data_IF_149725027133
#
_entry.id   IF_149725027133
#
_cell.length_a   1.000
_cell.length_b   1.000
_cell.length_c   1.000
_cell.angle_alpha   90.00
_cell.angle_beta   90.00
_cell.angle_gamma   90.00
#
_symmetry.space_group_name_H-M   'P 1'
#
loop_
_entity.id
_entity.type
_entity.pdbx_description
1 polymer ?
#
# COMPACT_ATOMS: atom_id res chain seq x y z
N UNK A 1 -0.59 20.89 -9.66
CA UNK A 1 -2.23 20.45 -10.03
C UNK A 1 -2.36 19.50 -8.73
N UNK A 2 -3.23 19.08 -8.14
CA UNK A 2 -3.67 18.47 -6.91
C UNK A 2 -2.58 17.87 -6.51
N UNK A 3 -1.96 18.04 -5.11
CA UNK A 3 -1.62 17.28 -3.97
C UNK A 3 -2.84 17.04 -3.33
N UNK A 4 -3.37 15.93 -2.87
CA UNK A 4 -4.59 15.57 -2.20
C UNK A 4 -3.69 14.65 -0.90
N UNK A 5 -3.49 15.32 0.07
CA UNK A 5 -2.81 14.53 1.37
C UNK A 5 -3.27 13.33 1.60
N UNK A 6 -2.13 12.78 1.96
CA UNK A 6 -2.54 11.60 3.21
C UNK A 6 -2.15 10.30 2.92
N UNK A 7 -0.95 10.02 2.53
CA UNK A 7 0.24 8.51 2.44
C UNK A 7 -0.61 7.27 1.96
N UNK A 8 -1.85 7.09 2.13
CA UNK A 8 -2.16 5.56 1.83
C UNK A 8 -2.81 5.81 0.20
N UNK A 9 -3.64 7.02 -0.34
CA UNK A 9 -4.57 7.47 -1.28
C UNK A 9 -3.74 8.48 -1.74
N UNK A 10 -2.35 8.64 -1.87
CA UNK A 10 -1.94 9.91 -2.94
C UNK A 10 -1.78 9.96 -4.44
N UNK A 11 -2.31 8.74 -5.04
CA UNK A 11 -2.16 8.13 -6.66
C UNK A 11 -4.11 8.75 -6.93
N UNK A 12 -4.45 8.83 -7.93
CA UNK A 12 -5.84 8.71 -8.79
C UNK A 12 -5.87 7.09 -8.57
N UNK A 13 -4.80 6.06 -8.99
CA UNK A 13 -4.93 5.02 -9.32
C UNK A 13 -5.24 4.35 -7.71
N UNK A 14 -5.27 4.48 -6.58
CA UNK A 14 -6.04 4.20 -5.35
C UNK A 14 -7.58 4.47 -5.53
N UNK A 15 -7.78 5.55 -6.30
CA UNK A 15 -9.54 5.71 -5.93
C UNK A 15 -10.00 5.05 -6.99
N UNK A 16 -9.30 4.91 -7.82
CA UNK A 16 -9.63 3.78 -9.45
C UNK A 16 -10.39 2.48 -8.63
N UNK A 17 -9.21 2.20 -7.78
CA UNK A 17 -8.63 1.06 -7.29
C UNK A 17 -9.94 0.73 -5.92
N UNK A 18 -10.66 1.54 -5.66
CA UNK A 18 -11.19 1.52 -4.59
C UNK A 18 -12.82 1.66 -4.89
N UNK A 19 -13.19 1.85 -6.27
CA UNK A 19 -14.23 2.50 -6.85
C UNK A 19 -14.40 0.87 -7.38
N UNK A 20 -13.72 -0.30 -8.24
CA UNK A 20 -13.65 -1.59 -8.35
C UNK A 20 -13.86 -2.49 -7.32
N UNK A 21 -13.24 -1.82 -5.76
CA UNK A 21 -14.04 -2.73 -4.96
C UNK A 21 -14.76 -2.81 -4.03
N UNK A 22 -15.46 -1.45 -4.35
CA UNK A 22 -16.81 -1.12 -4.33
C UNK A 22 -17.60 -1.61 -4.76
N UNK A 23 -17.89 -1.99 -6.05
CA UNK A 23 -18.40 -2.42 -7.16
C UNK A 23 -18.36 -3.90 -6.91
N UNK A 24 -17.43 -4.51 -6.82
CA UNK A 24 -17.33 -6.14 -6.05
C UNK A 24 -17.71 -6.36 -4.80
N UNK A 25 -18.17 -5.49 -3.83
CA UNK A 25 -18.65 -5.33 -2.29
C UNK A 25 -20.34 -5.34 -2.68
N UNK A 26 -20.51 -4.68 -4.06
CA UNK A 26 -21.89 -4.66 -4.23
C UNK A 26 -22.44 -3.12 -2.81
N UNK A 27 -21.47 -2.23 -2.69
CA UNK A 27 -21.46 -1.05 -2.23
C UNK A 27 -21.50 0.32 -2.98
N UNK A 28 -22.34 1.43 -2.15
CA UNK A 28 -22.29 2.31 -3.30
C UNK A 28 -21.25 2.95 -3.61
N UNK A 29 -20.20 3.28 -2.09
CA UNK A 29 -18.59 4.11 -1.84
C UNK A 29 -18.34 3.52 -0.57
N UNK A 30 -17.41 2.31 -0.87
CA UNK A 30 -16.23 2.52 0.32
C UNK A 30 -15.21 3.51 1.11
N UNK A 31 -15.26 4.39 0.43
CA UNK A 31 -14.09 5.39 0.66
C UNK A 31 -15.01 6.55 1.45
N UNK A 32 -16.24 6.93 0.90
CA UNK A 32 -16.79 8.01 1.16
C UNK A 32 -18.16 7.57 1.34
N UNK A 33 -18.98 7.21 1.88
CA UNK A 33 -19.94 6.63 1.77
C UNK A 33 -21.32 7.63 2.45
N UNK A 34 -22.04 7.43 1.80
CA UNK A 34 -23.51 8.84 2.42
C UNK A 34 -23.85 8.13 3.81
N UNK A 35 -23.83 6.50 4.32
CA UNK A 35 -24.09 6.28 5.50
C UNK A 35 -22.89 5.41 6.16
N UNK A 36 -21.81 5.54 6.71
CA UNK A 36 -20.47 4.73 7.30
C UNK A 36 -21.00 4.04 8.13
N UNK A 37 -22.37 3.87 9.06
CA UNK A 37 -23.21 2.93 9.78
C UNK A 37 -23.72 2.19 8.84
N UNK A 38 -24.72 2.59 8.36
CA UNK A 38 -24.72 1.26 6.88
C UNK A 38 -24.19 0.60 6.37
N UNK A 39 -23.02 1.24 5.60
CA UNK A 39 -21.87 0.87 5.33
C UNK A 39 -21.35 -0.42 6.18
N UNK A 40 -20.93 -0.24 7.42
CA UNK A 40 -20.10 -0.91 8.41
C UNK A 40 -21.14 -2.23 8.90
N UNK A 41 -22.19 -2.09 8.92
CA UNK A 41 -23.47 -2.81 8.88
C UNK A 41 -23.56 -4.23 7.47
N UNK A 42 -23.38 -3.32 6.62
CA UNK A 42 -22.92 -4.45 5.20
C UNK A 42 -21.59 -5.29 5.32
N UNK A 43 -21.03 -4.27 5.25
CA UNK A 43 -19.23 -5.34 5.31
C UNK A 43 -19.50 -6.76 6.71
N UNK A 44 -19.77 -6.11 7.67
CA UNK A 44 -20.31 -6.86 8.42
C UNK A 44 -20.90 -7.74 8.52
N UNK A 45 -22.01 -7.83 7.49
CA UNK A 45 -23.07 -9.01 7.39
C UNK A 45 -22.23 -10.57 6.55
N UNK A 46 -21.14 -10.36 6.52
CA UNK A 46 -20.45 -11.59 5.83
C UNK A 46 -19.23 -11.28 4.23
N UNK A 47 -19.98 -10.32 3.94
CA UNK A 47 -19.52 -9.28 2.07
C UNK A 47 -18.49 -9.03 1.99
N UNK A 48 -17.50 -8.42 3.36
CA UNK A 48 -16.36 -8.41 3.33
C UNK A 48 -14.96 -9.46 3.30
N UNK A 49 -15.61 -10.33 4.18
CA UNK A 49 -15.35 -12.17 4.56
C UNK A 49 -15.20 -12.44 3.32
N UNK A 50 -16.68 -12.54 2.56
CA UNK A 50 -16.57 -12.97 1.15
C UNK A 50 -15.21 -12.14 0.19
N UNK A 51 -15.69 -11.34 -0.13
CA UNK A 51 -14.66 -10.57 -1.11
C UNK A 51 -13.12 -10.94 -0.91
N UNK A 52 -12.82 -10.87 0.59
CA UNK A 52 -11.39 -11.26 0.90
C UNK A 52 -11.01 -12.92 0.31
N UNK A 53 -11.83 -13.55 0.23
CA UNK A 53 -11.47 -14.86 0.33
C UNK A 53 -11.58 -14.86 -1.35
N UNK A 54 -11.91 -14.15 -2.20
CA UNK A 54 -12.10 -14.18 -3.34
C UNK A 54 -10.66 -13.50 -4.14
N UNK A 55 -10.47 -12.70 -3.30
CA UNK A 55 -9.17 -11.84 -3.40
C UNK A 55 -8.13 -12.89 -3.38
N UNK A 56 -8.34 -13.38 -1.99
CA UNK A 56 -6.89 -14.78 -1.34
C UNK A 56 -6.67 -15.23 -2.87
N UNK A 57 -7.69 -16.48 -2.62
CA UNK A 57 -8.27 -17.48 -3.64
C UNK A 57 -7.99 -17.45 -5.42
N UNK A 58 -7.66 -15.92 -5.48
CA UNK A 58 -7.25 -15.32 -7.22
C UNK A 58 -8.68 -15.79 -7.95
N UNK A 59 -9.82 -15.37 -7.49
CA UNK A 59 -10.64 -15.63 -8.47
C UNK A 59 -10.70 -14.42 -9.11
N UNK A 60 -10.19 -13.60 -8.97
CA UNK A 60 -9.67 -12.38 -10.43
C UNK A 60 -8.31 -12.27 -10.86
N UNK A 61 -7.75 -13.62 -11.01
CA UNK A 61 -6.79 -13.88 -11.66
C UNK A 61 -7.03 -13.17 -13.74
N UNK A 62 -8.24 -13.02 -13.76
CA UNK A 62 -8.57 -13.20 -15.26
C UNK A 62 -9.03 -11.27 -15.63
N UNK A 63 -9.20 -10.85 -13.90
CA UNK A 63 -9.31 -9.29 -14.40
C UNK A 63 -8.27 -8.67 -14.42
N UNK A 64 -8.44 -7.68 -15.72
CA UNK A 64 -7.70 -6.97 -16.48
C UNK A 64 -7.39 -5.88 -15.86
N UNK A 65 -8.01 -5.26 -14.62
CA UNK A 65 -7.96 -4.15 -14.26
C UNK A 65 -7.52 -4.49 -12.75
N UNK A 66 -7.51 -5.55 -12.13
CA UNK A 66 -6.93 -6.12 -10.79
C UNK A 66 -5.43 -6.73 -11.28
N UNK A 67 -5.27 -6.78 -11.89
CA UNK A 67 -3.91 -7.77 -12.62
C UNK A 67 -3.26 -6.15 -13.18
N UNK A 68 -3.58 -5.13 -13.38
CA UNK A 68 -3.13 -3.98 -13.69
C UNK A 68 -2.24 -3.28 -12.42
N UNK A 69 -3.42 -2.94 -11.54
CA UNK A 69 -3.49 -2.28 -9.87
C UNK A 69 -2.79 -3.65 -8.87
N UNK A 70 -2.54 -4.82 -9.39
CA UNK A 70 -2.15 -5.62 -8.61
C UNK A 70 -2.84 -5.86 -7.43
N UNK A 71 -3.21 -7.66 -7.47
CA UNK A 71 -4.26 -7.97 -6.45
C UNK A 71 -3.99 -7.72 -4.82
N UNK A 72 -2.64 -7.84 -4.79
CA UNK A 72 -1.78 -7.55 -3.27
C UNK A 72 -1.97 -6.37 -2.68
N UNK A 73 -1.84 -5.23 -3.98
CA UNK A 73 -2.24 -3.89 -3.25
C UNK A 73 -3.89 -3.44 -3.00
N UNK A 74 -5.09 -3.82 -3.81
CA UNK A 74 -6.79 -4.12 -3.18
C UNK A 74 -6.56 -4.61 -2.49
N UNK A 75 -5.76 -6.14 -2.18
CA UNK A 75 -6.12 -6.51 -0.11
C UNK A 75 -6.17 -5.22 0.70
N UNK A 76 -3.97 -4.53 0.15
CA UNK A 76 -4.00 -3.33 0.89
C UNK A 76 -4.84 -2.58 1.47
N UNK A 77 -5.18 -1.48 -0.29
CA UNK A 77 -6.32 -0.95 0.39
C UNK A 77 -7.58 -0.73 0.68
N UNK A 78 -8.28 -2.22 0.50
CA UNK A 78 -9.43 -2.77 1.01
C UNK A 78 -9.19 -2.77 2.47
N UNK A 79 -8.52 -3.61 2.75
CA UNK A 79 -8.02 -3.41 4.59
C UNK A 79 -8.15 -1.94 4.88
N UNK A 80 -7.29 -0.96 4.76
CA UNK A 80 -7.42 0.78 5.04
C UNK A 80 -8.75 0.85 4.33
N UNK A 81 -9.47 1.04 3.39
CA UNK A 81 -10.95 1.41 3.43
C UNK A 81 -11.82 1.00 4.58
N UNK A 82 -11.84 -0.52 4.93
CA UNK A 82 -12.93 -0.66 5.93
C UNK A 82 -12.37 -0.38 7.37
N UNK A 83 -11.14 -0.37 7.84
CA UNK A 83 -10.84 -0.50 8.99
C UNK A 83 -10.81 1.39 9.04
N UNK A 84 -11.19 2.15 8.26
CA UNK A 84 -11.85 3.92 8.18
C UNK A 84 -13.10 3.82 8.32
N UNK A 85 -14.21 2.60 8.58
CA UNK A 85 -15.77 2.71 8.68
C UNK A 85 -15.20 1.32 10.07
N UNK A 86 -14.34 1.49 10.89
CA UNK A 86 -14.66 0.31 11.92
C UNK A 86 -15.24 -0.92 11.66
N UNK A 87 -15.15 -1.61 10.31
CA UNK A 87 -15.75 -2.78 10.03
C UNK A 87 -15.04 -4.04 10.46
N UNK A 88 -15.44 -5.45 10.66
CA UNK A 88 -15.05 -6.51 11.51
C UNK A 88 -13.45 -7.10 10.20
N UNK A 89 -12.85 -6.93 11.07
CA UNK A 89 -11.51 -7.57 9.95
C UNK A 89 -11.22 -9.02 10.94
N UNK A 90 -10.97 -10.44 10.15
CA UNK A 90 -10.96 -11.69 10.34
C UNK A 90 -9.04 -11.72 10.25
N UNK A 91 -8.72 -12.73 11.56
CA UNK A 91 -7.46 -13.06 11.75
C UNK A 91 -6.81 -12.99 10.74
N UNK A 92 -6.97 -14.25 9.56
CA UNK A 92 -6.70 -14.49 8.40
C UNK A 92 -6.76 -13.58 7.78
N UNK A 93 -7.53 -12.47 7.53
CA UNK A 93 -7.42 -11.24 6.31
C UNK A 93 -6.17 -10.70 7.49
N UNK A 94 -6.27 -10.14 8.47
CA UNK A 94 -4.74 -9.47 8.83
C UNK A 94 -3.86 -10.00 8.35
N UNK A 95 -3.36 -11.38 8.21
CA UNK A 95 -2.54 -12.08 8.38
C UNK A 95 -2.02 -11.81 7.18
N UNK A 96 -2.68 -12.04 5.92
CA UNK A 96 -2.87 -11.78 4.97
C UNK A 96 -2.10 -10.46 4.23
N UNK A 97 -3.00 -9.43 5.12
CA UNK A 97 -2.33 -8.17 4.69
C UNK A 97 -1.27 -7.73 5.14
N UNK A 98 -0.27 -8.58 5.89
CA UNK A 98 0.84 -8.34 6.00
C UNK A 98 1.39 -8.62 5.94
N UNK A 99 1.16 -10.07 5.10
CA UNK A 99 1.66 -10.89 4.15
C UNK A 99 1.95 -10.03 2.43
N UNK A 100 1.20 -9.21 2.05
CA UNK A 100 1.08 -8.35 1.20
C UNK A 100 1.89 -7.27 1.36
N UNK A 101 2.04 -6.71 2.45
CA UNK A 101 3.09 -5.69 3.08
C UNK A 101 4.29 -5.62 3.05
N UNK A 102 5.08 -7.13 2.97
CA UNK A 102 5.94 -7.62 3.19
C UNK A 102 6.72 -7.71 1.58
N UNK A 103 5.35 -7.59 0.58
CA UNK A 103 5.77 -7.56 -1.21
C UNK A 103 6.08 -6.48 -1.44
N UNK A 104 6.85 -6.63 -3.00
CA UNK A 104 6.44 -5.32 -4.35
C UNK A 104 5.05 -4.77 -4.52
N UNK A 105 4.67 -3.78 -3.34
CA UNK A 105 3.51 -2.61 -3.69
C UNK A 105 3.41 -1.88 -4.47
N UNK A 106 2.63 -1.56 -5.47
CA UNK A 106 2.77 -0.12 -6.44
C UNK A 106 2.55 1.00 -5.18
N UNK A 107 2.93 1.10 -3.98
CA UNK A 107 2.87 2.36 -3.08
C UNK A 107 4.07 2.66 -2.28
N UNK A 108 4.30 3.69 -1.72
CA UNK A 108 5.43 4.26 -1.36
C UNK A 108 5.56 3.72 0.36
N UNK A 109 6.71 3.14 0.71
CA UNK A 109 6.88 2.60 2.16
C UNK A 109 6.94 2.97 3.24
N UNK A 110 6.54 4.54 3.12
CA UNK A 110 5.76 4.74 4.14
C UNK A 110 5.06 4.62 4.80
N UNK A 111 4.19 4.17 3.21
CA UNK A 111 2.03 3.77 3.72
C UNK A 111 2.33 2.40 3.96
N UNK A 112 3.06 1.72 3.46
CA UNK A 112 3.55 -0.06 3.86
C UNK A 112 3.38 -0.06 5.06
N UNK A 113 4.47 0.86 5.83
CA UNK A 113 4.51 0.55 7.21
C UNK A 113 3.77 1.66 8.50
N UNK A 114 3.03 2.42 7.87
CA UNK A 114 1.98 3.17 8.07
C UNK A 114 0.64 2.02 8.14
N UNK A 115 0.41 1.18 7.59
CA UNK A 115 -0.76 0.90 7.70
C UNK A 115 -0.27 -0.98 8.21
N UNK A 116 1.35 -1.47 8.22
CA UNK A 116 1.94 -2.61 8.94
C UNK A 116 1.23 -1.75 10.70
N UNK A 117 1.76 -0.57 10.83
CA UNK A 117 1.00 -0.03 12.47
C UNK A 117 -0.29 0.13 12.79
N UNK A 118 -1.05 0.48 11.79
CA UNK A 118 -2.83 0.29 11.64
C UNK A 118 -3.01 -1.02 11.55
N UNK A 119 -2.62 -1.80 11.26
CA UNK A 119 -3.36 -3.34 11.28
C UNK A 119 -2.97 -3.93 12.85
N UNK A 120 -1.67 -3.50 12.89
CA UNK A 120 -1.55 -3.80 14.77
C UNK A 120 -2.39 -3.08 15.92
N UNK A 121 -2.78 -1.98 15.59
CA UNK A 121 -3.43 -1.47 16.75
C UNK A 121 -5.13 -1.28 16.12
N UNK A 122 -5.19 -1.89 15.10
CA UNK A 122 -6.74 -1.68 14.83
C UNK A 122 -7.80 -2.44 15.81
N UNK A 123 -8.61 -2.10 16.04
CA UNK A 123 -9.74 -2.98 16.39
C UNK A 123 -11.21 -2.89 16.19
N UNK A 124 -11.43 -4.13 15.58
CA UNK A 124 -13.10 -4.33 15.56
C UNK A 124 -14.00 -3.56 15.73
N UNK A 125 -15.01 -2.81 15.19
CA UNK A 125 -16.07 -1.65 15.32
C UNK A 125 -15.40 -0.21 16.09
N UNK A 126 -14.18 -0.13 15.74
CA UNK A 126 -13.66 1.35 16.08
C UNK A 126 -13.16 1.79 14.56
N UNK A 127 -13.58 2.62 13.73
CA UNK A 127 -13.14 3.41 12.92
C UNK A 127 -12.00 3.95 13.03
N UNK A 128 -10.80 3.72 12.28
CA UNK A 128 -9.12 3.89 11.90
C UNK A 128 -8.86 4.48 11.10
N UNK A 129 -9.28 6.08 10.51
CA UNK A 129 -8.08 6.19 9.51
C UNK A 129 -6.95 6.28 9.38
N UNK A 130 -6.26 5.90 8.51
CA UNK A 130 -4.87 5.73 8.26
C UNK A 130 -3.96 7.24 7.57
N UNK A 131 -5.41 7.69 7.32
CA UNK A 131 -4.91 9.47 6.08
C UNK A 131 -4.74 9.58 7.46
N UNK A 132 -5.42 10.16 8.98
CA UNK A 132 -4.66 10.96 10.17
C UNK A 132 -3.62 10.66 11.31
N UNK A 133 -3.16 9.24 11.06
CA UNK A 133 -2.46 9.15 12.01
C UNK A 133 -1.16 9.54 12.14
N UNK A 134 -0.87 10.68 10.66
CA UNK A 134 0.56 11.49 11.13
C UNK A 134 0.37 12.93 11.82
N UNK A 135 -1.70 13.10 12.40
CA UNK A 135 -1.71 14.57 13.12
C UNK A 135 -2.17 14.03 14.16
N UNK A 136 -2.61 13.11 14.48
CA UNK A 136 -2.85 12.43 15.50
C UNK A 136 -2.29 11.79 16.90
N UNK A 137 -0.72 11.68 16.43
CA UNK A 137 0.45 11.34 17.02
C UNK A 137 1.22 12.07 17.51
N UNK A 138 0.85 13.74 16.89
CA UNK A 138 1.17 14.89 17.34
C UNK A 138 0.86 14.91 18.68
N UNK A 139 -0.67 14.83 18.40
CA UNK A 139 -1.56 15.51 19.63
C UNK A 139 -1.36 14.49 21.03
N UNK A 140 -1.29 13.70 21.09
CA UNK A 140 -1.72 12.76 21.93
C UNK A 140 -0.61 11.95 22.94
N UNK A 141 0.48 12.13 22.31
CA UNK A 141 2.11 11.96 23.20
C UNK A 141 2.43 13.53 24.25
N UNK A 142 2.43 13.06 25.39
CA UNK A 142 2.41 13.35 26.58
C UNK A 142 4.03 13.58 26.77
N UNK A 143 4.53 13.39 25.52
CA UNK A 143 6.33 14.06 25.62
C UNK A 143 6.28 14.65 24.64
N UNK A 144 6.58 16.07 25.15
CA UNK A 144 7.11 16.84 23.68
C UNK A 144 8.43 16.66 23.70
N UNK A 145 9.65 16.20 22.56
CA UNK A 145 10.63 16.48 22.22
C UNK A 145 10.97 18.41 22.17
N UNK A 146 11.70 18.90 23.36
CA UNK A 146 11.96 20.20 23.75
C UNK A 146 12.87 20.49 22.42
N UNK A 147 12.61 21.16 20.96
CA UNK A 147 13.32 21.71 20.21
C UNK A 147 13.22 21.45 18.69
N UNK A 148 12.52 22.33 17.96
CA UNK A 148 12.54 22.18 16.55
C UNK A 148 11.59 21.69 15.66
N UNK A 149 10.39 22.62 15.72
CA UNK A 149 10.05 23.06 14.45
C UNK A 149 10.46 22.84 13.44
N UNK A 150 9.95 21.41 12.82
CA UNK A 150 10.42 21.14 11.51
C UNK A 150 9.58 21.46 9.95
N UNK A 151 10.23 22.62 9.27
CA UNK A 151 10.18 23.18 8.10
C UNK A 151 8.96 22.36 7.29
N UNK A 152 8.17 22.92 6.16
CA UNK A 152 7.63 23.09 4.90
C UNK A 152 8.83 22.82 4.24
N UNK A 153 8.79 21.70 3.20
CA UNK A 153 9.52 21.90 2.18
C UNK A 153 10.84 21.87 2.03
N UNK A 154 11.57 20.60 1.54
CA UNK A 154 12.79 20.52 0.31
C UNK A 154 12.44 19.54 -0.83
N UNK A 155 11.91 19.59 -2.28
CA UNK A 155 12.35 18.52 -2.93
C UNK A 155 13.22 17.67 -3.61
N UNK A 156 14.41 17.80 -2.71
CA UNK A 156 15.94 17.10 -3.02
C UNK A 156 16.01 15.87 -2.10
N UNK A 157 15.22 15.11 -1.25
CA UNK A 157 15.44 14.10 -0.47
C UNK A 157 14.50 12.69 -1.30
N UNK A 158 13.56 12.97 -2.20
CA UNK A 158 13.45 12.28 -3.14
C UNK A 158 14.34 11.46 -3.75
N UNK A 159 14.78 10.34 -2.67
CA UNK A 159 15.99 9.32 -3.80
C UNK A 159 16.60 8.42 -2.45
N UNK A 160 15.64 7.52 -2.09
CA UNK A 160 15.64 6.39 -1.25
C UNK A 160 14.96 5.09 -1.89
N UNK A 161 15.07 4.95 -2.78
CA UNK A 161 14.50 4.21 -3.40
C UNK A 161 15.05 2.48 -2.81
N UNK A 162 14.86 2.44 -1.74
CA UNK A 162 15.32 0.78 -0.92
C UNK A 162 14.95 -0.29 -1.39
N UNK A 163 15.20 -0.84 -2.38
CA UNK A 163 14.98 -2.07 -2.95
C UNK A 163 15.43 -3.22 -1.92
N UNK A 164 14.47 -3.94 -1.67
CA UNK A 164 14.71 -5.01 -0.59
C UNK A 164 15.25 -5.98 -1.42
N UNK A 165 16.47 -6.50 -0.37
CA UNK A 165 18.02 -6.66 -0.74
C UNK A 165 17.97 -8.20 -2.09
N UNK A 166 16.91 -8.99 -2.04
CA UNK A 166 17.73 -10.13 -2.89
C UNK A 166 16.13 -10.38 -3.94
N UNK A 167 15.76 -9.07 -4.68
CA UNK A 167 14.66 -9.61 -5.68
C UNK A 167 14.97 -9.22 -7.04
N UNK A 168 14.80 -9.70 -8.19
CA UNK A 168 15.28 -9.16 -9.64
C UNK A 168 14.13 -8.02 -9.67
N UNK A 169 14.85 -6.88 -10.29
CA UNK A 169 13.52 -5.52 -10.56
C UNK A 169 12.66 -6.02 -12.19
N UNK A 170 13.34 -6.30 -12.63
CA UNK A 170 12.27 -7.21 -14.05
C UNK A 170 11.16 -8.28 -13.86
N UNK A 171 11.94 -9.38 -13.44
CA UNK A 171 11.05 -10.39 -13.12
C UNK A 171 10.29 -10.99 -11.83
N UNK A 172 10.86 -10.23 -10.62
CA UNK A 172 10.06 -10.68 -9.17
C UNK A 172 11.19 -11.66 -8.57
N UNK A 173 11.53 -12.22 -9.16
CA UNK A 173 12.28 -13.68 -8.73
C UNK A 173 13.81 -13.34 -7.76
N UNK A 174 13.41 -14.13 -6.83
CA UNK A 174 14.49 -14.49 -5.62
C UNK A 174 15.85 -15.09 -6.15
N UNK A 175 16.65 -14.98 -6.08
CA UNK A 175 17.59 -15.60 -6.68
C UNK A 175 19.30 -15.00 -5.63
N UNK A 176 19.46 -16.31 -5.14
CA UNK A 176 21.01 -16.16 -4.18
C UNK A 176 22.06 -15.52 -4.94
N UNK A 177 22.32 -15.36 -6.31
CA UNK A 177 23.21 -14.37 -6.99
C UNK A 177 22.35 -13.63 -8.03
N UNK A 178 22.16 -12.63 -7.48
CA UNK A 178 21.76 -11.64 -8.32
C UNK A 178 22.87 -10.58 -8.56
N UNK A 179 22.85 -10.16 -10.20
CA UNK A 179 23.36 -9.28 -10.44
C UNK A 179 23.26 -7.84 -10.46
N UNK A 180 23.91 -7.01 -9.96
CA UNK A 180 23.96 -5.48 -9.65
C UNK A 180 24.52 -4.70 -10.80
N UNK A 181 23.44 -3.77 -10.97
CA UNK A 181 23.69 -2.60 -12.10
C UNK A 181 25.07 -2.19 -11.89
N UNK A 182 25.98 -2.05 -12.75
CA UNK A 182 27.60 -1.57 -12.74
C UNK A 182 27.66 0.44 -12.39
N UNK A 183 26.53 0.51 -12.66
CA UNK A 183 26.79 2.12 -12.30
C UNK A 183 25.72 2.44 -10.88
N UNK A 184 24.96 2.47 -10.54
CA UNK A 184 24.28 3.19 -9.24
C UNK A 184 24.19 1.79 -8.11
N UNK A 185 24.71 0.66 -8.33
CA UNK A 185 24.90 -0.84 -7.36
C UNK A 185 23.40 -1.09 -6.82
N UNK A 186 22.29 -0.12 -6.70
CA UNK A 186 21.50 -0.39 -5.94
C UNK A 186 20.17 -1.52 -6.78
N UNK A 187 20.06 -1.11 -8.12
CA UNK A 187 19.35 -2.11 -8.82
C UNK A 187 20.05 -3.58 -9.12
N UNK A 188 19.17 -4.69 -8.89
CA UNK A 188 19.12 -6.23 -8.53
C UNK A 188 18.49 -7.01 -9.68
N UNK A 189 19.46 -7.43 -10.77
CA UNK A 189 18.71 -8.35 -11.65
C UNK A 189 19.16 -10.17 -11.58
N UNK A 190 18.39 -10.85 -12.59
CA UNK A 190 19.02 -12.10 -12.65
C UNK A 190 19.75 -12.40 -13.36
N UNK A 191 19.59 -11.60 -14.50
CA UNK A 191 20.24 -11.70 -15.53
C UNK A 191 20.70 -10.40 -16.70
N UNK A 192 21.67 -10.37 -17.32
CA UNK A 192 21.68 -8.78 -18.26
C UNK A 192 20.98 -8.77 -19.30
N UNK A 193 19.46 -9.84 -19.77
CA UNK A 193 18.29 -9.39 -20.18
C UNK A 193 17.40 -8.82 -19.30
N UNK A 194 17.23 -9.47 -18.24
CA UNK A 194 16.67 -8.48 -16.82
C UNK A 194 16.95 -6.76 -17.13
N UNK A 195 18.03 -6.90 -16.83
CA UNK A 195 18.54 -5.43 -17.10
C UNK A 195 18.25 -4.69 -17.89
N UNK A 196 18.45 -5.35 -19.00
CA UNK A 196 18.15 -4.33 -20.59
C UNK A 196 16.59 -4.16 -20.33
N UNK A 197 15.40 -5.19 -20.04
CA UNK A 197 14.31 -5.00 -20.35
C UNK A 197 13.85 -3.85 -18.72
N UNK A 198 14.43 -3.60 -17.77
CA UNK A 198 14.00 -2.65 -16.79
C UNK A 198 14.67 -1.48 -16.90
N UNK A 199 15.93 -1.48 -17.86
CA UNK A 199 16.69 -0.07 -18.16
C UNK A 199 15.63 1.33 -18.69
N UNK A 200 14.23 1.50 -19.38
CA UNK A 200 13.49 1.99 -19.35
C UNK A 200 12.98 2.96 -18.27
N UNK A 201 12.85 1.85 -17.09
CA UNK A 201 12.27 2.27 -16.13
C UNK A 201 13.16 1.92 -14.92
N UNK A 202 14.60 2.11 -15.19
CA UNK A 202 15.47 1.92 -14.59
C UNK A 202 16.58 3.37 -14.54
N UNK A 203 16.67 3.65 -15.90
CA UNK A 203 17.36 4.62 -16.55
C UNK A 203 17.10 6.69 -15.68
N UNK A 204 16.05 6.71 -15.55
CA UNK A 204 15.57 8.16 -14.74
C UNK A 204 16.26 7.90 -13.18
N UNK A 205 16.27 6.85 -12.26
CA UNK A 205 16.33 6.75 -11.27
C UNK A 205 17.85 6.04 -10.97
N UNK A 206 18.57 5.97 -12.09
CA UNK A 206 19.68 5.37 -12.11
C UNK A 206 20.89 6.58 -11.93
N UNK A 207 21.40 6.39 -10.58
CA UNK A 207 21.73 7.64 -10.04
C UNK A 207 23.71 7.01 -9.65
N UNK A 208 24.45 7.17 -9.84
CA UNK A 208 26.25 6.77 -9.74
C UNK A 208 26.29 6.50 -8.24
N UNK A 209 26.04 5.35 -7.66
CA UNK A 209 26.59 5.25 -6.37
C UNK A 209 28.04 5.91 -5.61
N UNK A 210 27.91 6.94 -5.05
CA UNK A 210 28.83 7.67 -4.63
C UNK A 210 29.99 7.14 -3.80
#
# INVERSE_FOLDING_TARGET
MGFWGERLFQNDRDLDLVCILSEHLGVDDIYMPDDPEKLRDELDSGKLEAEFVKLRDGAYASDENLEFFGVKTAVVVLAASVMRHGATISDDFRQHVRKCLNSRLQMYQQAKDDMAAAIDVYRNGTPLDIAGMGLFELANSDERPQGGGLNLLSPQMFNVCETVEDECNTCGKQNDALLHCGRCRKARYCNAECQKKAWKMHKPACAPAA
#
